data_IF_587530171791
#
_entry.id   IF_587530171791
#
_cell.length_a   1.000
_cell.length_b   1.000
_cell.length_c   1.000
_cell.angle_alpha   90.00
_cell.angle_beta   90.00
_cell.angle_gamma   90.00
#
_symmetry.space_group_name_H-M   'P 1'
#
loop_
_entity.id
_entity.type
_entity.pdbx_description
1 polymer ?
#
# COMPACT_ATOMS: atom_id res chain seq x y z
N UNK A 1 -15.65 -17.42 8.84
CA UNK A 1 -14.42 -18.44 8.20
C UNK A 1 -14.42 -18.31 6.80
N UNK A 2 -13.36 -17.79 6.25
CA UNK A 2 -13.09 -17.50 4.64
C UNK A 2 -12.72 -19.08 4.36
N UNK A 3 -13.78 -19.22 3.18
CA UNK A 3 -13.49 -20.66 2.48
C UNK A 3 -12.09 -21.29 2.20
N UNK A 4 -11.50 -22.42 2.16
CA UNK A 4 -10.41 -22.27 1.46
C UNK A 4 -10.13 -22.26 0.45
N UNK A 5 -11.49 -22.13 -0.97
CA UNK A 5 -11.01 -21.66 -1.86
C UNK A 5 -10.74 -20.19 -2.12
N UNK A 6 -11.51 -19.61 -1.21
CA UNK A 6 -10.70 -17.87 -0.90
C UNK A 6 -9.59 -17.40 -0.44
N UNK A 7 -9.34 -18.35 -0.15
CA UNK A 7 -7.66 -18.47 1.14
C UNK A 7 -7.09 -18.80 0.03
N UNK A 8 -6.99 -19.47 -0.68
CA UNK A 8 -6.34 -20.02 -1.85
C UNK A 8 -6.38 -19.00 -3.09
N UNK A 9 -7.21 -18.34 -3.46
CA UNK A 9 -7.38 -17.33 -4.02
C UNK A 9 -6.59 -16.30 -3.81
N UNK A 10 -6.69 -15.71 -2.59
CA UNK A 10 -6.07 -14.20 -2.36
C UNK A 10 -4.64 -14.73 -1.87
N UNK A 11 -3.94 -16.02 -2.13
CA UNK A 11 -2.29 -16.67 -2.19
C UNK A 11 -1.97 -16.39 -3.45
N UNK A 12 -2.32 -16.82 -4.26
CA UNK A 12 -2.38 -16.52 -5.74
C UNK A 12 -2.49 -14.88 -6.51
N UNK A 13 -3.24 -14.26 -5.88
CA UNK A 13 -2.97 -12.86 -6.15
C UNK A 13 -2.09 -12.00 -5.77
N UNK A 14 -1.66 -12.48 -4.04
CA UNK A 14 -0.58 -11.84 -3.58
C UNK A 14 0.96 -12.26 -4.46
N UNK A 15 0.97 -13.57 -4.71
CA UNK A 15 2.17 -13.81 -5.72
C UNK A 15 2.62 -13.09 -7.00
N UNK A 16 1.28 -13.32 -7.22
CA UNK A 16 1.25 -12.12 -9.19
C UNK A 16 1.24 -10.73 -9.13
N UNK A 17 0.93 -10.23 -8.01
CA UNK A 17 0.91 -8.48 -7.55
C UNK A 17 1.53 -7.80 -6.25
N UNK A 18 2.25 -8.76 -5.41
CA UNK A 18 3.01 -8.64 -3.94
C UNK A 18 4.40 -8.32 -4.65
N UNK A 19 4.81 -7.52 -6.16
CA UNK A 19 5.96 -6.95 -6.70
C UNK A 19 6.56 -5.89 -6.65
N UNK A 20 8.12 -5.79 -6.64
CA UNK A 20 8.15 -3.95 -6.47
C UNK A 20 7.76 -3.11 -7.71
N UNK A 21 7.64 -3.51 -8.52
CA UNK A 21 7.24 -2.76 -9.60
C UNK A 21 5.44 -1.80 -9.61
N UNK A 22 4.88 -2.36 -8.36
CA UNK A 22 3.47 -1.89 -7.56
C UNK A 22 3.63 -0.49 -6.64
N UNK A 23 4.80 -0.94 -6.06
CA UNK A 23 5.22 0.30 -5.13
C UNK A 23 5.23 1.49 -5.45
N UNK A 24 6.60 1.79 -7.02
CA UNK A 24 5.72 3.34 -7.71
C UNK A 24 4.67 3.89 -7.92
N UNK A 25 3.54 2.91 -7.92
CA UNK A 25 2.31 3.18 -8.13
C UNK A 25 1.02 3.00 -6.95
N UNK A 26 2.19 2.95 -6.24
CA UNK A 26 0.88 2.49 -4.94
C UNK A 26 1.24 3.33 -3.77
N UNK A 27 0.24 3.63 -3.10
CA UNK A 27 0.34 4.65 -1.33
C UNK A 27 1.55 3.97 -0.83
N UNK A 28 1.85 2.57 -0.79
CA UNK A 28 3.03 2.14 -0.43
C UNK A 28 4.26 2.48 -0.41
N UNK A 29 4.51 3.42 -1.66
CA UNK A 29 5.62 4.39 -1.80
C UNK A 29 5.88 5.24 -1.02
N UNK A 30 5.07 5.54 -0.47
CA UNK A 30 5.45 6.97 0.77
C UNK A 30 6.09 6.65 2.04
N UNK A 31 5.91 5.61 2.70
CA UNK A 31 6.74 4.90 3.76
C UNK A 31 8.19 4.39 3.29
N UNK A 32 8.43 3.79 2.12
CA UNK A 32 9.46 3.30 1.49
C UNK A 32 10.18 4.23 1.51
N UNK A 33 10.02 5.62 1.73
CA UNK A 33 11.01 7.10 1.24
C UNK A 33 11.54 7.20 2.73
N UNK A 34 11.18 6.78 3.70
CA UNK A 34 11.96 6.55 5.17
C UNK A 34 12.77 5.84 5.56
N UNK A 35 14.12 6.22 6.20
CA UNK A 35 14.81 4.67 7.03
C UNK A 35 14.48 4.90 8.44
N UNK A 36 13.46 5.78 9.24
CA UNK A 36 13.53 5.39 10.81
C UNK A 36 12.24 5.07 10.70
N UNK A 37 12.44 4.12 11.93
CA UNK A 37 11.12 3.16 12.08
C UNK A 37 10.04 3.82 12.70
N UNK A 38 10.47 4.94 12.99
CA UNK A 38 9.12 6.05 13.34
C UNK A 38 8.39 6.66 12.43
N UNK A 39 9.33 7.21 11.37
CA UNK A 39 8.81 7.74 10.24
C UNK A 39 8.25 7.04 9.32
N UNK A 40 8.37 5.65 9.13
CA UNK A 40 7.77 4.32 8.37
C UNK A 40 6.52 4.26 9.01
N UNK A 41 6.35 3.79 10.49
CA UNK A 41 4.99 3.33 10.85
C UNK A 41 3.74 5.19 10.78
N UNK A 42 4.82 6.47 11.22
CA UNK A 42 3.69 6.94 10.83
C UNK A 42 3.42 7.59 9.17
N UNK A 43 3.94 7.85 8.58
CA UNK A 43 3.96 7.58 6.77
C UNK A 43 2.66 6.65 6.22
N UNK A 44 3.27 5.32 6.95
CA UNK A 44 1.89 4.08 6.82
C UNK A 44 0.89 4.15 7.39
N UNK A 45 0.80 4.97 8.60
CA UNK A 45 -1.00 5.16 8.79
C UNK A 45 -1.22 6.36 8.58
N UNK A 46 -0.71 6.97 7.93
CA UNK A 46 -1.31 8.23 7.05
C UNK A 46 -1.50 7.71 5.72
N UNK A 47 -0.93 7.38 4.84
CA UNK A 47 -1.05 6.61 3.81
C UNK A 47 -2.12 5.61 3.74
N UNK A 48 -2.10 4.92 4.86
CA UNK A 48 -3.23 3.44 4.65
C UNK A 48 -4.63 4.25 5.03
N UNK A 49 -4.61 5.57 6.06
CA UNK A 49 -5.73 6.23 6.27
C UNK A 49 -6.46 7.11 4.95
N UNK A 50 -5.80 7.07 4.22
CA UNK A 50 -6.27 8.02 2.95
C UNK A 50 -6.40 6.93 1.43
N UNK A 51 -5.67 5.85 1.72
CA UNK A 51 -6.06 4.58 0.48
C UNK A 51 -7.38 4.09 -0.04
N UNK A 52 -8.26 5.27 0.53
CA UNK A 52 -10.01 4.85 -0.22
C UNK A 52 -10.05 5.61 -1.01
N UNK A 53 -10.65 4.76 -2.42
CA UNK A 53 -10.91 5.43 -3.89
C UNK A 53 -10.19 5.27 -4.73
N UNK A 54 -10.03 6.54 -5.42
CA UNK A 54 -8.89 6.55 -6.93
C UNK A 54 -7.90 6.65 -6.87
N UNK A 55 -6.90 5.69 -6.50
CA UNK A 55 -5.71 5.75 -6.84
C UNK A 55 -4.61 6.83 -7.09
N UNK A 56 -5.29 7.48 -8.56
CA UNK A 56 -4.40 8.48 -8.84
C UNK A 56 -4.30 10.25 -8.06
N UNK A 57 -5.85 10.11 -7.58
CA UNK A 57 -6.25 11.16 -6.17
C UNK A 57 -5.36 10.52 -5.20
N UNK A 58 -5.37 9.75 -4.84
CA UNK A 58 -5.08 9.33 -3.54
C UNK A 58 -3.19 9.49 -3.91
N UNK A 59 -2.57 9.05 -4.58
CA UNK A 59 -1.04 9.17 -4.66
C UNK A 59 -1.06 10.93 -4.59
N UNK A 60 -1.76 11.76 -5.55
CA UNK A 60 -1.77 13.45 -5.48
C UNK A 60 -1.79 14.06 -3.61
N UNK A 61 -2.63 13.67 -3.40
CA UNK A 61 -2.85 13.79 -1.65
C UNK A 61 -1.88 13.62 -1.23
N UNK A 62 -1.26 12.18 -1.24
CA UNK A 62 -0.19 11.81 -0.52
C UNK A 62 0.94 12.58 -1.02
N UNK A 63 1.62 13.18 -1.71
CA UNK A 63 2.47 13.89 -2.33
C UNK A 63 2.32 15.11 -2.01
N UNK A 64 1.11 15.57 -1.51
CA UNK A 64 0.91 16.87 -0.95
C UNK A 64 1.62 16.90 0.40
N UNK A 65 1.31 16.16 0.85
CA UNK A 65 1.51 15.61 2.76
C UNK A 65 3.11 15.07 3.60
N UNK A 66 3.56 14.32 2.63
CA UNK A 66 4.77 13.79 2.82
C UNK A 66 5.88 14.57 2.17
#
# INVERSE_FOLDING_TARGET
>A
MISKAKATLLIEYAKTYNTKDFIETDPIRFPHQYSKRQDIEISSFISTWLAYGNRKVILQTLSLIH
#
